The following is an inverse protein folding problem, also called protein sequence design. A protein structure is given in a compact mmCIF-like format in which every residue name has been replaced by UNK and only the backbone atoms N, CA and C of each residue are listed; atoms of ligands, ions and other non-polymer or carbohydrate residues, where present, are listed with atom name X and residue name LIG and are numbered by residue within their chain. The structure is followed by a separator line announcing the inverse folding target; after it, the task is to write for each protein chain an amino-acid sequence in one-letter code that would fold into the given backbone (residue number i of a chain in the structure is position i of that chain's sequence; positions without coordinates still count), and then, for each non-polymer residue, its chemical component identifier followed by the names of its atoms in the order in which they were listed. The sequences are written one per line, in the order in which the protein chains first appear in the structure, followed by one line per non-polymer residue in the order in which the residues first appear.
data_IF_785848939260
#
_entry.id   IF_785848939260
#
_cell.length_a   1.000
_cell.length_b   1.000
_cell.length_c   1.000
_cell.angle_alpha   90.00
_cell.angle_beta   90.00
_cell.angle_gamma   90.00
#
_symmetry.space_group_name_H-M   'P 1'
#
loop_
_entity.id
_entity.type
_entity.pdbx_description
1 polymer ?
#
# COMPACT_ATOMS: atom_id res chain seq x y z
N UNK A 1 -27.60 8.29 12.02
CA UNK A 1 -26.32 8.71 12.79
C UNK A 1 -25.77 10.01 12.42
N UNK A 2 -26.01 11.30 12.16
CA UNK A 2 -25.20 11.92 11.75
C UNK A 2 -23.78 12.38 12.61
N UNK A 3 -22.57 11.72 11.84
CA UNK A 3 -21.80 12.27 12.66
C UNK A 3 -21.24 13.07 11.47
N UNK A 4 -21.07 14.76 12.04
CA UNK A 4 -20.63 15.64 11.53
C UNK A 4 -18.67 15.10 11.26
N UNK A 5 -18.10 15.28 9.83
CA UNK A 5 -16.84 15.02 10.63
C UNK A 5 -16.18 16.33 11.36
N UNK A 6 -15.06 15.44 11.99
CA UNK A 6 -14.55 16.24 12.83
C UNK A 6 -13.31 17.13 12.07
N UNK A 7 -13.66 18.32 12.45
CA UNK A 7 -11.81 18.94 11.83
C UNK A 7 -10.82 18.57 12.01
N UNK A 8 -10.06 17.92 10.56
CA UNK A 8 -8.38 17.52 10.81
C UNK A 8 -7.88 19.06 11.21
N UNK A 9 -7.05 19.15 12.07
CA UNK A 9 -6.10 20.23 12.47
C UNK A 9 -4.91 20.73 11.53
N UNK A 10 -4.61 21.24 11.05
CA UNK A 10 -3.35 21.23 9.90
C UNK A 10 -2.10 20.84 10.89
N UNK A 11 -2.36 21.40 12.59
CA UNK A 11 -1.32 21.38 13.26
C UNK A 11 -0.82 19.40 13.45
N UNK A 12 -2.43 19.00 13.82
CA UNK A 12 -2.61 17.10 13.52
C UNK A 12 -1.86 16.69 12.35
N UNK A 13 -2.62 17.26 10.97
CA UNK A 13 -1.39 17.30 9.97
C UNK A 13 0.22 16.87 10.12
N UNK A 14 0.35 18.02 10.37
CA UNK A 14 1.86 18.70 10.51
C UNK A 14 2.67 17.27 11.53
N UNK A 15 2.01 16.90 12.54
CA UNK A 15 2.56 16.60 13.59
C UNK A 15 2.76 14.68 13.13
N UNK A 16 1.15 14.39 12.27
CA UNK A 16 1.14 12.93 11.62
C UNK A 16 2.57 12.66 10.37
N UNK A 17 2.83 13.40 9.57
CA UNK A 17 3.71 13.82 8.76
C UNK A 17 5.49 13.75 9.52
N UNK A 18 5.40 14.21 10.26
CA UNK A 18 6.98 14.37 11.13
C UNK A 18 6.43 12.64 11.85
N UNK A 19 5.97 12.60 12.32
CA UNK A 19 5.77 10.91 12.89
C UNK A 19 5.86 10.04 11.86
N UNK A 20 5.77 10.20 10.29
CA UNK A 20 5.81 9.11 9.21
C UNK A 20 6.85 9.05 9.06
N UNK A 21 7.61 10.52 8.73
CA UNK A 21 8.92 10.57 9.00
C UNK A 21 10.33 10.01 9.44
N UNK A 22 10.05 10.05 10.49
CA UNK A 22 10.75 9.43 12.30
C UNK A 22 10.52 7.85 12.16
N UNK A 23 9.14 7.15 11.40
CA UNK A 23 8.64 6.04 11.42
C UNK A 23 9.82 5.10 10.64
N UNK A 24 9.88 5.75 9.35
CA UNK A 24 10.32 5.17 7.86
C UNK A 24 9.50 3.91 7.62
N UNK A 25 8.36 4.17 7.61
CA UNK A 25 7.31 2.66 7.84
C UNK A 25 7.64 2.52 6.44
N UNK A 26 7.91 0.54 6.19
CA UNK A 26 7.82 -0.60 5.30
C UNK A 26 6.53 -0.29 4.76
N UNK A 27 6.53 -0.14 3.84
CA UNK A 27 4.70 0.07 3.11
C UNK A 27 4.98 -1.22 2.13
N UNK A 28 4.36 -1.98 2.03
CA UNK A 28 3.95 -3.11 0.45
C UNK A 28 2.53 -2.83 -0.10
N UNK A 29 3.32 -2.10 -1.15
CA UNK A 29 1.96 -1.89 -2.17
C UNK A 29 1.99 -3.01 -2.94
N UNK A 30 0.27 -3.11 -2.98
CA UNK A 30 -0.40 -3.99 -4.17
C UNK A 30 -0.70 -3.18 -5.04
N UNK A 31 -0.36 -2.28 -6.15
CA UNK A 31 -0.99 -1.19 -7.12
C UNK A 31 -0.75 -1.87 -8.37
N UNK A 32 -0.89 -0.57 -9.26
CA UNK A 32 -1.26 -1.15 -10.52
C UNK A 32 0.04 -0.61 -11.47
N UNK A 33 0.93 -1.37 -12.02
CA UNK A 33 1.66 -0.97 -13.27
C UNK A 33 1.67 0.46 -13.70
N UNK A 34 0.69 1.23 -14.01
CA UNK A 34 0.60 2.64 -14.17
C UNK A 34 1.03 3.49 -13.63
N UNK A 35 0.51 2.99 -11.81
CA UNK A 35 0.92 4.73 -10.55
C UNK A 35 2.07 3.45 -9.77
N UNK A 36 3.09 2.79 -10.67
CA UNK A 36 3.75 1.94 -9.21
C UNK A 36 5.15 2.90 -9.27
N UNK A 37 5.82 3.03 -10.34
CA UNK A 37 6.59 4.04 -9.76
C UNK A 37 6.30 5.42 -8.98
N UNK A 38 5.35 6.22 -9.58
CA UNK A 38 4.90 6.87 -9.05
C UNK A 38 4.79 7.28 -7.36
N UNK A 39 4.11 5.61 -7.23
CA UNK A 39 3.65 5.50 -5.70
C UNK A 39 5.20 5.61 -4.86
N UNK A 40 6.04 4.65 -5.29
CA UNK A 40 7.30 4.57 -4.88
C UNK A 40 8.10 5.59 -4.43
N UNK A 41 8.12 6.97 -5.56
CA UNK A 41 8.92 7.67 -5.52
C UNK A 41 8.08 9.01 -4.12
N UNK A 42 6.70 8.70 -4.21
CA UNK A 42 6.53 9.33 -3.31
C UNK A 42 6.78 8.99 -2.18
N UNK A 43 6.62 8.26 -1.82
CA UNK A 43 6.66 6.84 -0.51
C UNK A 43 8.13 7.40 0.01
N UNK A 44 8.87 7.38 -1.06
CA UNK A 44 10.13 7.69 -1.17
C UNK A 44 10.57 9.42 -0.33
N UNK A 45 10.00 10.04 -1.24
CA UNK A 45 10.27 11.64 -1.18
C UNK A 45 9.24 12.39 0.45
N UNK A 46 8.43 11.36 0.81
CA UNK A 46 7.69 10.91 2.28
C UNK A 46 8.97 10.36 3.52
N UNK A 47 10.00 9.63 2.92
CA UNK A 47 10.92 9.10 4.37
C UNK A 47 10.39 7.82 4.33
N UNK A 48 9.17 7.25 3.59
CA UNK A 48 9.13 5.96 3.68
C UNK A 48 9.53 5.00 2.70
N UNK A 49 9.35 3.29 2.86
CA UNK A 49 9.84 2.53 2.42
C UNK A 49 9.20 1.57 1.55
N UNK A 50 9.13 1.83 0.31
CA UNK A 50 7.97 0.80 -0.51
C UNK A 50 8.98 -0.36 -0.95
N UNK A 51 7.68 -1.25 -1.11
CA UNK A 51 8.47 -2.16 -1.58
C UNK A 51 6.69 -3.19 -2.33
N UNK A 52 7.50 -3.72 -3.61
CA UNK A 52 6.21 -3.72 -4.68
C UNK A 52 5.98 -5.44 -4.60
N UNK A 53 5.58 -6.13 -3.59
CA UNK A 53 6.08 -7.99 -3.78
C UNK A 53 4.42 -8.38 -4.28
N UNK A 54 4.46 -8.75 -5.60
CA UNK A 54 3.18 -8.66 -5.85
C UNK A 54 3.06 -10.44 -6.39
N UNK A 55 4.09 -11.47 -5.92
CA UNK A 55 4.38 -12.54 -6.13
C UNK A 55 3.36 -13.07 -5.25
N UNK A 56 2.50 -13.79 -5.57
CA UNK A 56 1.15 -14.73 -4.56
C UNK A 56 2.41 -15.44 -3.17
N UNK A 57 3.32 -16.42 -3.54
CA UNK A 57 3.94 -16.83 -2.59
C UNK A 57 4.63 -16.19 -1.74
N UNK A 58 5.08 -15.42 -1.76
CA UNK A 58 5.68 -14.25 -0.69
C UNK A 58 4.85 -12.92 -0.25
N UNK A 59 3.58 -12.27 -0.54
CA UNK A 59 3.22 -11.33 -0.79
C UNK A 59 2.34 -11.66 0.06
N UNK A 60 1.66 -12.75 0.99
CA UNK A 60 1.16 -12.64 2.13
C UNK A 60 1.99 -12.90 2.86
N UNK A 61 3.38 -13.33 3.01
CA UNK A 61 4.21 -13.36 4.04
C UNK A 61 4.83 -12.25 4.13
N UNK A 62 5.25 -11.39 3.35
CA UNK A 62 6.08 -9.47 3.14
C UNK A 62 4.43 -8.84 3.85
N UNK A 63 3.29 -9.20 3.89
CA UNK A 63 2.30 -8.17 4.37
C UNK A 63 2.40 -8.34 5.95
N UNK A 64 3.11 -9.42 5.91
CA UNK A 64 2.91 -10.24 8.05
C UNK A 64 4.11 -9.39 8.38
N UNK A 65 5.06 -8.88 7.70
CA UNK A 65 6.70 -7.75 8.32
C UNK A 65 6.49 -6.65 7.99
N UNK A 66 5.25 -5.95 7.15
CA UNK A 66 5.25 -4.56 6.84
C UNK A 66 4.33 -3.98 7.77
N UNK A 67 4.78 -2.65 7.77
CA UNK A 67 4.39 -1.78 8.72
C UNK A 67 2.61 -1.38 7.92
N UNK A 68 2.77 -1.46 6.76
CA UNK A 68 1.56 -1.32 6.24
C UNK A 68 1.28 -1.80 5.07
N UNK A 69 0.08 -2.04 4.28
CA UNK A 69 -0.05 -2.35 3.09
C UNK A 69 -1.37 -1.39 2.40
N UNK A 70 -1.07 -1.16 1.49
CA UNK A 70 -1.77 -0.54 0.45
C UNK A 70 -2.01 -1.24 -0.97
N UNK A 71 -3.52 -1.56 -0.91
CA UNK A 71 -4.21 -1.98 -1.66
C UNK A 71 -4.60 -1.16 -3.10
N UNK A 72 -4.45 -1.23 -3.94
CA UNK A 72 -5.13 -0.17 -5.22
C UNK A 72 -5.47 -1.14 -6.30
N UNK A 73 -6.78 -1.19 -6.33
CA UNK A 73 -7.65 -2.19 -7.99
C UNK A 73 -8.04 -1.64 -8.69
N UNK A 74 -7.33 -0.20 -9.04
CA UNK A 74 -7.10 0.40 -10.50
C UNK A 74 -6.46 -0.46 -11.87
N UNK A 75 -7.17 -0.84 -12.28
CA UNK A 75 -6.53 -1.42 -13.86
C UNK A 75 -6.78 -3.16 -13.23
N UNK A 76 -7.57 -3.31 -12.61
CA UNK A 76 -7.59 -5.24 -12.20
C UNK A 76 -8.47 -5.40 -13.25
N UNK A 77 -7.59 -6.31 -14.43
CA UNK A 77 -8.00 -7.67 -14.82
C UNK A 77 -8.24 -8.25 -14.79
N UNK A 78 -8.70 -9.68 -15.53
CA UNK A 78 -9.26 -10.95 -15.17
C UNK A 78 -7.45 -11.72 -15.23
N UNK A 79 -6.34 -11.45 -15.83
CA UNK A 79 -5.64 -11.75 -16.31
C UNK A 79 -4.03 -11.47 -14.96
N UNK A 80 -4.79 -10.17 -14.05
CA UNK A 80 -4.17 -9.91 -13.21
C UNK A 80 -4.81 -10.88 -11.98
N UNK A 81 -5.69 -10.38 -11.25
CA UNK A 81 -6.39 -11.63 -10.88
C UNK A 81 -5.96 -13.18 -10.80
N UNK A 82 -5.83 -13.83 -11.49
CA UNK A 82 -4.98 -14.75 -12.21
C UNK A 82 -3.61 -14.65 -11.31
N UNK A 83 -2.71 -13.93 -11.83
CA UNK A 83 -1.50 -13.89 -11.46
C UNK A 83 -2.05 -13.81 -9.70
N UNK A 84 -2.27 -13.28 -9.02
CA UNK A 84 -2.85 -12.68 -7.86
C UNK A 84 -3.85 -14.03 -7.06
N UNK A 85 -4.35 -14.52 -7.58
CA UNK A 85 -5.01 -15.78 -6.86
C UNK A 85 -4.39 -16.97 -6.84
N UNK A 86 -2.87 -17.57 -7.30
CA UNK A 86 -2.62 -18.70 -7.38
C UNK A 86 -3.15 -19.62 -8.20
N UNK A 87 -2.76 -20.56 -9.23
CA UNK A 87 -3.19 -21.63 -9.71
C UNK A 87 -3.86 -22.35 -8.59
N UNK A 88 -4.91 -22.41 -7.65
CA UNK A 88 -5.83 -23.13 -7.15
C UNK A 88 -6.35 -23.94 -8.15
N UNK A 89 -5.32 -24.71 -8.56
CA UNK A 89 -6.10 -26.27 -9.21
C UNK A 89 -6.93 -26.80 -8.31
N UNK A 90 -8.67 -26.43 -9.04
CA UNK A 90 -9.34 -27.07 -8.51
C UNK A 90 -10.16 -28.11 -9.67
N UNK A 91 -9.19 -29.25 -9.17
CA UNK A 91 -9.83 -30.27 -9.72
C UNK A 91 -11.27 -30.92 -8.80
#
# INVERSE_FOLDING_TARGET
MNTRPSVFSGNSAAAALENLRHAKPLVHCLTNDVVQSFTANVLLALNASPAMVVDPTEAAQFSAIADAVLINVGTLTQPHCRRYAGRSSLG
#
